data_IF_816050130551
#
_entry.id   IF_816050130551
#
_cell.length_a   1.000
_cell.length_b   1.000
_cell.length_c   1.000
_cell.angle_alpha   90.00
_cell.angle_beta   90.00
_cell.angle_gamma   90.00
#
_symmetry.space_group_name_H-M   'P 1'
#
loop_
_entity.id
_entity.type
_entity.pdbx_description
1 polymer ?
#
# COMPACT_ATOMS: atom_id res chain seq x y z
N UNK A 1 13.29 4.05 21.44
CA UNK A 1 12.33 3.73 21.87
C UNK A 1 11.53 2.69 20.99
N UNK A 2 10.93 1.73 21.39
CA UNK A 2 10.04 0.36 20.83
C UNK A 2 8.99 1.06 20.48
N UNK A 3 8.49 1.77 19.23
CA UNK A 3 7.03 2.35 18.66
C UNK A 3 6.32 0.89 18.27
N UNK A 4 5.51 0.78 19.48
CA UNK A 4 4.31 0.28 19.57
C UNK A 4 3.26 0.21 18.38
N UNK A 5 4.02 0.19 16.98
CA UNK A 5 3.07 -0.91 15.94
C UNK A 5 1.55 -1.74 16.29
N UNK A 6 0.36 -0.69 16.51
CA UNK A 6 -0.20 -1.58 16.97
C UNK A 6 -1.48 -2.35 15.45
N UNK A 7 -1.11 -1.76 14.43
CA UNK A 7 -1.22 -2.03 13.31
C UNK A 7 -0.69 -1.37 11.79
N UNK A 8 0.14 -2.37 11.15
CA UNK A 8 0.80 -1.50 9.71
C UNK A 8 0.01 -2.41 8.71
N UNK A 9 0.00 -1.64 7.74
CA UNK A 9 -0.34 -1.70 6.14
C UNK A 9 0.19 -1.37 5.07
N UNK A 10 0.50 -2.33 3.96
CA UNK A 10 0.34 -1.65 3.01
C UNK A 10 -0.88 -1.41 2.36
N UNK A 11 -0.70 -0.31 1.11
CA UNK A 11 -2.13 0.32 0.55
C UNK A 11 -1.22 0.39 -0.83
N UNK A 12 -2.07 -0.17 -1.56
CA UNK A 12 -1.42 0.52 -3.18
C UNK A 12 -2.66 0.79 -3.94
N UNK A 13 -2.44 1.77 -4.52
CA UNK A 13 -3.52 2.76 -5.40
C UNK A 13 -3.08 2.10 -7.19
N UNK A 14 -4.35 2.15 -7.76
CA UNK A 14 -3.93 1.27 -9.23
C UNK A 14 -4.82 2.32 -9.58
N UNK A 15 -4.26 2.23 -11.38
CA UNK A 15 -5.21 3.55 -12.18
C UNK A 15 -5.92 2.58 -13.00
N UNK A 16 -7.44 2.60 -12.30
CA UNK A 16 -8.20 1.84 -12.96
C UNK A 16 -9.37 2.09 -14.61
N UNK A 17 -8.69 4.06 -14.57
CA UNK A 17 -9.26 4.07 -15.70
C UNK A 17 -9.53 6.11 -15.47
N UNK A 18 -10.57 6.58 -16.26
CA UNK A 18 -11.17 7.79 -16.30
C UNK A 18 -12.53 8.06 -15.84
N UNK A 19 -13.13 8.58 -15.67
CA UNK A 19 -14.65 9.03 -15.40
C UNK A 19 -14.96 9.72 -16.71
N UNK A 20 -16.01 10.12 -17.38
CA UNK A 20 -17.25 10.82 -18.22
C UNK A 20 -16.39 11.93 -18.30
N UNK A 21 -15.76 13.03 -17.13
CA UNK A 21 -15.08 14.23 -17.44
C UNK A 21 -13.37 14.66 -17.28
N UNK A 22 -12.94 13.25 -17.69
CA UNK A 22 -11.39 13.03 -17.60
C UNK A 22 -10.84 12.79 -16.38
N UNK A 23 -11.46 12.58 -15.05
CA UNK A 23 -10.86 12.33 -13.73
C UNK A 23 -10.14 10.51 -13.72
N UNK A 24 -8.80 10.75 -12.52
CA UNK A 24 -8.93 9.45 -12.85
C UNK A 24 -9.41 9.15 -11.48
N UNK A 25 -9.65 7.29 -12.01
CA UNK A 25 -10.23 6.53 -11.23
C UNK A 25 -9.53 5.55 -10.31
N UNK A 26 -9.33 5.39 -9.40
CA UNK A 26 -8.11 4.35 -8.62
C UNK A 26 -8.84 3.11 -7.99
N UNK A 27 -8.30 1.89 -8.42
CA UNK A 27 -8.90 1.04 -7.39
C UNK A 27 -7.87 0.74 -6.01
N UNK A 28 -8.26 0.60 -4.50
CA UNK A 28 -7.11 0.60 -3.79
C UNK A 28 -7.19 -0.93 -3.43
N UNK A 29 -5.96 -1.40 -3.37
CA UNK A 29 -5.87 -2.69 -2.59
C UNK A 29 -4.64 -2.10 -1.34
N UNK A 30 -5.45 -3.54 0.02
CA UNK A 30 -4.34 -3.16 1.02
C UNK A 30 -4.68 -4.39 1.44
N UNK A 31 -3.22 -4.18 1.94
CA UNK A 31 -3.13 -5.96 3.02
C UNK A 31 -3.17 -5.19 4.34
N UNK A 32 -3.02 -5.72 5.16
CA UNK A 32 -3.34 -5.27 6.64
C UNK A 32 -2.34 -6.66 7.64
N UNK A 33 -2.09 -6.26 8.79
CA UNK A 33 -0.44 -7.48 9.52
C UNK A 33 0.19 -7.58 8.81
N UNK A 34 1.09 -6.02 7.81
CA UNK A 34 2.34 -6.44 8.28
C UNK A 34 3.68 -6.85 9.22
N UNK A 35 4.22 -7.32 9.05
CA UNK A 35 5.53 -7.69 10.01
C UNK A 35 6.55 -5.63 10.30
N UNK A 36 6.15 -5.60 11.29
CA UNK A 36 6.64 -4.45 11.83
C UNK A 36 7.85 -4.30 11.63
N UNK A 37 8.58 -5.62 11.63
CA UNK A 37 10.25 -5.15 11.06
C UNK A 37 10.53 -5.33 9.78
N UNK A 38 9.42 -5.62 8.84
CA UNK A 38 9.47 -5.95 7.35
C UNK A 38 10.30 -4.24 7.18
N UNK A 39 11.50 -4.36 6.06
CA UNK A 39 12.04 -3.62 5.76
C UNK A 39 11.56 -2.68 4.12
N UNK A 40 11.80 -0.95 4.30
CA UNK A 40 10.94 -1.01 2.95
C UNK A 40 11.79 -1.49 1.62
N UNK A 41 12.81 -1.62 1.52
CA UNK A 41 13.25 -2.68 0.39
C UNK A 41 12.71 -3.87 0.31
N UNK A 42 12.11 -4.55 1.33
CA UNK A 42 11.56 -5.97 1.42
C UNK A 42 9.88 -5.85 0.96
N UNK A 43 9.16 -4.41 1.35
CA UNK A 43 8.05 -4.27 1.48
C UNK A 43 8.01 -3.88 -0.37
N UNK A 44 8.64 -2.79 -0.65
CA UNK A 44 9.20 -2.52 -2.24
C UNK A 44 8.95 -3.89 -3.08
N UNK A 45 9.70 -4.83 -3.12
CA UNK A 45 10.24 -5.78 -3.56
C UNK A 45 8.54 -6.61 -3.66
N UNK A 46 7.95 -6.75 -2.52
CA UNK A 46 6.95 -7.92 -2.48
C UNK A 46 5.74 -6.76 -3.31
N UNK A 47 5.40 -5.48 -3.37
CA UNK A 47 5.04 -4.57 -4.17
C UNK A 47 5.12 -4.93 -5.47
N UNK A 48 6.15 -4.45 -5.72
CA UNK A 48 6.49 -4.90 -7.55
C UNK A 48 6.00 -6.29 -7.94
N UNK A 49 6.49 -7.25 -7.46
CA UNK A 49 5.75 -8.65 -7.44
C UNK A 49 4.29 -8.83 -7.52
N UNK A 50 3.58 -8.01 -6.58
CA UNK A 50 2.17 -8.02 -6.98
C UNK A 50 1.63 -7.23 -7.66
N UNK A 51 2.26 -6.35 -7.76
CA UNK A 51 2.16 -4.99 -9.05
C UNK A 51 2.02 -5.81 -10.43
N UNK A 52 3.09 -6.71 -10.82
CA UNK A 52 3.32 -7.65 -12.30
C UNK A 52 1.99 -8.03 -12.07
N UNK A 53 1.60 -9.04 -11.08
CA UNK A 53 0.55 -9.77 -11.36
C UNK A 53 -1.04 -8.86 -11.49
N UNK A 54 -0.92 -7.68 -11.49
CA UNK A 54 -2.24 -6.44 -11.79
C UNK A 54 -2.44 -6.05 -13.30
N UNK A 55 -3.89 -6.05 -13.50
CA UNK A 55 -3.98 -5.47 -15.15
C UNK A 55 -4.02 -4.01 -15.19
N UNK A 56 -3.81 -3.46 -13.74
CA UNK A 56 -3.77 -2.06 -13.42
C UNK A 56 -2.33 -1.15 -13.25
N UNK A 57 -1.86 -0.15 -13.32
CA UNK A 57 -0.57 -0.02 -12.93
C UNK A 57 -0.91 0.87 -11.96
N UNK A 58 0.15 0.58 -10.90
CA UNK A 58 0.22 1.53 -9.65
C UNK A 58 0.30 3.20 -9.77
N UNK A 59 -0.24 3.84 -9.26
CA UNK A 59 0.36 4.71 -9.40
C UNK A 59 1.00 5.12 -8.08
N UNK A 60 0.93 4.50 -6.82
CA UNK A 60 1.42 4.91 -5.21
C UNK A 60 1.52 3.67 -4.65
N UNK A 61 2.33 3.87 -4.30
CA UNK A 61 1.95 2.12 -2.74
C UNK A 61 3.19 2.70 -1.50
N UNK A 62 1.95 2.39 -0.72
CA UNK A 62 2.36 3.14 0.83
C UNK A 62 2.29 2.26 1.83
N UNK A 63 3.05 2.64 3.05
CA UNK A 63 3.10 1.26 4.25
C UNK A 63 2.40 2.55 5.39
N UNK A 64 1.52 2.19 6.20
CA UNK A 64 0.73 2.92 7.19
C UNK A 64 1.08 2.29 8.25
N UNK A 65 1.96 2.88 9.73
CA UNK A 65 1.70 2.58 10.78
C UNK A 65 1.06 3.57 11.63
N UNK A 66 -0.19 2.86 12.68
CA UNK A 66 -0.35 2.92 13.74
C UNK A 66 -0.41 3.14 15.08
N UNK A 67 0.16 4.08 16.08
CA UNK A 67 0.65 3.71 17.15
C UNK A 67 -0.45 3.85 18.79
N UNK A 68 0.01 3.78 19.67
CA UNK A 68 -0.98 3.87 20.66
C UNK A 68 -0.19 5.57 21.26
N UNK A 69 -0.99 5.93 21.60
CA UNK A 69 -0.44 7.43 22.29
C UNK A 69 -0.95 7.20 23.36
N UNK A 70 -1.11 6.63 24.28
CA UNK A 70 -1.83 6.26 25.58
C UNK A 70 -0.34 6.12 26.96
#
# INVERSE_FOLDING_TARGET
MSENILQSRLTMHLLAGYDQEGKEIFKTKSFSNINNTATEAQLRTTAEALLSLQVHTAQIVTRTNQYAVS
#
